data_IF_818040774732
#
_entry.id   IF_818040774732
#
_cell.length_a   1.000
_cell.length_b   1.000
_cell.length_c   1.000
_cell.angle_alpha   90.00
_cell.angle_beta   90.00
_cell.angle_gamma   90.00
#
_symmetry.space_group_name_H-M   'P 1'
#
loop_
_entity.id
_entity.type
_entity.pdbx_description
1 polymer ?
#
# COMPACT_ATOMS: atom_id res chain seq x y z
N UNK A 1 4.45 -2.40 -15.32
CA UNK A 1 5.31 -3.73 -15.87
C UNK A 1 4.34 -4.42 -14.63
N UNK A 2 4.24 -5.86 -15.42
CA UNK A 2 3.73 -6.65 -14.13
C UNK A 2 4.49 -7.70 -13.61
N UNK A 3 4.80 -7.94 -12.02
CA UNK A 3 5.45 -8.69 -11.20
C UNK A 3 6.07 -7.40 -10.68
N UNK A 4 6.05 -6.01 -10.88
CA UNK A 4 7.10 -5.61 -10.00
C UNK A 4 6.23 -4.44 -9.74
N UNK A 5 6.28 -4.12 -7.74
CA UNK A 5 5.78 -3.08 -7.28
C UNK A 5 5.77 -1.15 -7.63
N UNK A 6 4.68 -0.90 -8.05
CA UNK A 6 5.16 0.65 -8.82
C UNK A 6 5.61 1.58 -7.38
N UNK A 7 5.24 1.14 -6.14
CA UNK A 7 5.83 2.03 -5.10
C UNK A 7 6.92 1.51 -4.28
N UNK A 8 7.45 0.32 -4.60
CA UNK A 8 9.00 -0.26 -3.85
C UNK A 8 9.67 -0.99 -4.81
N UNK A 9 9.07 -1.25 -5.79
CA UNK A 9 9.98 -2.01 -6.35
C UNK A 9 10.12 -3.33 -6.20
N UNK A 10 9.27 -4.21 -5.44
CA UNK A 10 9.71 -5.08 -4.94
C UNK A 10 9.11 -6.53 -6.29
N UNK A 11 9.81 -7.53 -6.25
CA UNK A 11 9.45 -8.94 -7.01
C UNK A 11 8.71 -10.11 -6.30
N UNK A 12 8.15 -11.20 -6.89
CA UNK A 12 7.99 -12.68 -6.40
C UNK A 12 9.68 -12.32 -5.81
N UNK A 13 10.54 -12.66 -6.43
CA UNK A 13 11.62 -13.05 -6.08
C UNK A 13 12.57 -12.44 -5.18
N UNK A 14 12.20 -10.97 -5.00
CA UNK A 14 12.82 -9.84 -3.83
C UNK A 14 11.42 -9.43 -3.43
N UNK A 15 10.49 -10.53 -2.51
CA UNK A 15 9.47 -9.44 -1.69
C UNK A 15 10.02 -8.38 -0.45
N UNK A 16 9.48 -7.36 -0.36
CA UNK A 16 9.30 -7.01 0.77
C UNK A 16 9.07 -8.19 2.00
N UNK A 17 10.03 -8.15 2.98
CA UNK A 17 9.77 -9.21 4.53
C UNK A 17 9.64 -8.11 5.55
N UNK A 18 8.18 -8.67 6.01
CA UNK A 18 8.24 -7.91 7.77
C UNK A 18 8.62 -9.61 8.52
N UNK A 19 9.11 -9.12 9.70
CA UNK A 19 9.24 -9.83 10.69
C UNK A 19 8.01 -10.65 11.60
N UNK A 20 7.05 -9.93 11.53
CA UNK A 20 5.50 -10.88 11.96
C UNK A 20 4.73 -11.18 10.81
N UNK A 21 4.50 -10.69 9.65
CA UNK A 21 3.42 -10.68 8.49
C UNK A 21 4.57 -11.82 7.78
N UNK A 22 5.95 -11.93 7.60
CA UNK A 22 6.54 -12.47 6.44
C UNK A 22 6.72 -11.83 5.01
N UNK A 23 6.74 -12.54 4.18
CA UNK A 23 6.93 -11.68 2.87
C UNK A 23 5.86 -11.53 2.22
N UNK A 24 5.55 -10.20 2.01
CA UNK A 24 4.49 -9.39 0.89
C UNK A 24 4.10 -10.45 -0.40
N UNK A 25 2.69 -10.48 -0.47
CA UNK A 25 2.30 -10.79 -1.56
C UNK A 25 1.46 -9.50 -2.79
N UNK A 26 1.00 -10.11 -3.91
CA UNK A 26 0.11 -9.39 -4.78
C UNK A 26 -1.27 -8.85 -3.89
N UNK A 27 -1.29 -7.03 -4.20
CA UNK A 27 -2.46 -6.96 -3.40
C UNK A 27 -3.72 -6.61 -4.64
N UNK A 28 -2.89 -6.33 -5.77
CA UNK A 28 -4.02 -6.52 -6.83
C UNK A 28 -3.71 -7.49 -8.20
N UNK A 29 -4.27 -7.76 -9.17
CA UNK A 29 -4.36 -8.94 -9.87
C UNK A 29 -3.91 -8.49 -11.41
N UNK A 30 -3.17 -7.14 -11.24
CA UNK A 30 -2.22 -6.67 -12.51
C UNK A 30 -0.36 -6.49 -11.60
N UNK A 31 -0.70 -7.27 -10.81
CA UNK A 31 0.88 -7.70 -10.06
C UNK A 31 1.52 -6.33 -10.09
N UNK A 32 1.14 -5.04 -9.37
CA UNK A 32 2.08 -3.68 -9.71
C UNK A 32 1.65 -2.96 -8.21
N UNK A 33 1.06 -3.61 -7.43
CA UNK A 33 1.24 -3.11 -6.08
C UNK A 33 1.11 -4.20 -5.10
N UNK A 34 1.73 -4.60 -3.83
CA UNK A 34 2.26 -5.49 -2.77
C UNK A 34 1.11 -5.06 -1.81
N UNK A 35 1.28 -5.86 -0.71
CA UNK A 35 0.42 -6.31 0.35
C UNK A 35 1.00 -4.76 0.99
N UNK A 36 2.24 -4.56 1.51
CA UNK A 36 3.02 -3.77 2.09
C UNK A 36 2.85 -2.90 2.12
N UNK A 37 2.89 -2.37 0.68
CA UNK A 37 2.52 -1.05 -0.47
C UNK A 37 0.68 -0.51 -0.04
N UNK A 38 0.17 -1.76 -0.34
CA UNK A 38 -1.35 -1.26 -0.58
C UNK A 38 -1.81 -0.72 0.66
N UNK A 39 -1.43 -0.83 1.84
CA UNK A 39 -1.66 -0.05 2.94
C UNK A 39 -0.78 0.92 3.33
N UNK A 40 0.07 1.24 2.72
CA UNK A 40 0.80 2.74 2.36
C UNK A 40 -0.53 3.62 1.57
N UNK A 41 -0.98 2.84 0.26
CA UNK A 41 -1.60 3.42 -0.51
C UNK A 41 -3.10 4.14 0.48
N UNK A 42 -3.20 3.50 1.55
CA UNK A 42 -4.59 3.93 2.10
C UNK A 42 -4.36 4.87 3.57
N UNK A 43 -5.40 5.98 3.54
CA UNK A 43 -5.44 6.64 4.65
C UNK A 43 -3.86 7.73 5.39
N UNK A 44 -2.99 7.24 5.28
CA UNK A 44 -1.81 7.71 5.93
C UNK A 44 -0.78 8.55 4.88
N UNK A 45 -1.58 9.04 3.66
CA UNK A 45 -0.91 9.68 2.48
C UNK A 45 -1.41 11.39 3.18
N UNK A 46 -0.34 12.32 3.57
CA UNK A 46 -0.26 13.75 3.27
C UNK A 46 -1.66 14.71 3.34
N UNK A 47 -1.93 14.45 2.39
CA UNK A 47 -3.59 15.21 1.46
C UNK A 47 -4.77 14.04 2.69
N UNK A 48 -4.37 12.60 2.58
CA UNK A 48 -5.78 12.44 3.69
C UNK A 48 -5.71 13.20 5.52
N UNK A 49 -4.84 13.48 6.17
CA UNK A 49 -4.59 13.98 7.27
C UNK A 49 -5.13 15.05 6.78
N UNK A 50 -4.29 15.92 5.78
CA UNK A 50 -4.84 17.50 5.64
C UNK A 50 -6.52 17.41 5.37
N UNK A 51 -7.08 16.70 4.56
CA UNK A 51 -8.74 16.57 4.49
C UNK A 51 -9.54 16.51 5.62
N UNK A 52 -9.06 15.06 6.85
CA UNK A 52 -9.57 15.34 7.40
C UNK A 52 -9.52 16.44 8.56
N UNK A 53 -8.19 16.70 8.74
CA UNK A 53 -7.97 18.22 9.66
C UNK A 53 -9.16 19.65 9.17
N UNK A 54 -9.21 19.33 7.99
CA UNK A 54 -10.16 20.43 7.19
C UNK A 54 -11.79 20.12 7.33
N UNK A 55 -11.89 18.55 7.59
CA UNK A 55 -13.02 18.18 8.14
C UNK A 55 -13.83 17.93 6.90
N UNK A 56 -13.51 17.80 5.47
CA UNK A 56 -13.79 17.46 4.86
C UNK A 56 -14.28 16.14 4.15
N UNK A 57 -13.81 14.94 4.84
CA UNK A 57 -14.05 13.63 5.45
C UNK A 57 -14.30 12.88 6.55
N UNK A 58 -15.61 12.76 6.52
CA UNK A 58 -16.28 11.51 8.04
C UNK A 58 -16.22 10.46 7.48
N UNK A 59 -15.47 9.70 8.35
CA UNK A 59 -15.51 8.17 8.60
C UNK A 59 -16.75 8.07 9.00
N UNK A 60 -18.08 7.05 8.58
CA UNK A 60 -18.91 6.56 8.91
C UNK A 60 -18.52 4.85 9.37
N UNK A 61 -18.58 4.90 10.17
CA UNK A 61 -17.69 3.07 11.22
C UNK A 61 -18.99 1.82 10.59
#
# INVERSE_FOLDING_TARGET
MRGVCDVCGCTDFNACSDAVYGNCWWANDEQTLCSHCADVTNKNSLEYFKLREAGEIEEEE
#
